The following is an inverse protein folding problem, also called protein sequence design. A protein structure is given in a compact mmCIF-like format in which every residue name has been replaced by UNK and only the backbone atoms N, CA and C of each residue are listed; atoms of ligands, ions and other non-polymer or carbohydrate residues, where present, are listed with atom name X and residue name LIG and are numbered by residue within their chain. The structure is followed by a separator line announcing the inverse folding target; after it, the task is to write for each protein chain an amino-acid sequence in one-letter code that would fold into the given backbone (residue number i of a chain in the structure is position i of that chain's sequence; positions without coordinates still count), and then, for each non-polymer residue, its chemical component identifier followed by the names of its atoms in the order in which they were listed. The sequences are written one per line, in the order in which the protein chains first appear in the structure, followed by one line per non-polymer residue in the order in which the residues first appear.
data_IF_745229200812
#
_entry.id   IF_745229200812
#
_cell.length_a   1.000
_cell.length_b   1.000
_cell.length_c   1.000
_cell.angle_alpha   90.00
_cell.angle_beta   90.00
_cell.angle_gamma   90.00
#
_symmetry.space_group_name_H-M   'P 1'
#
loop_
_entity.id
_entity.type
_entity.pdbx_description
1 polymer ?
#
# COMPACT_ATOMS: atom_id res chain seq x y z
N UNK A 1 26.83 -2.68 22.87
CA UNK A 1 27.06 -3.81 21.98
C UNK A 1 25.12 -4.47 21.74
N UNK A 2 24.48 -3.69 20.62
CA UNK A 2 23.40 -3.96 20.45
C UNK A 2 23.06 -5.14 19.55
N UNK A 3 23.16 -5.96 19.44
CA UNK A 3 22.45 -7.22 18.79
C UNK A 3 21.65 -6.57 17.39
N UNK A 4 21.87 -6.09 16.14
CA UNK A 4 21.47 -6.47 15.12
C UNK A 4 20.87 -7.19 14.53
N UNK A 5 19.77 -7.43 15.02
CA UNK A 5 18.44 -8.52 14.58
C UNK A 5 17.92 -8.46 12.96
N UNK A 6 18.38 -7.19 12.45
CA UNK A 6 17.46 -6.86 11.34
C UNK A 6 18.48 -6.25 10.43
N UNK A 7 18.94 -6.15 9.36
CA UNK A 7 19.53 -5.59 8.23
C UNK A 7 19.28 -4.20 8.26
N UNK A 8 20.15 -3.45 7.58
CA UNK A 8 19.37 -2.10 7.63
C UNK A 8 18.91 -2.27 5.59
N UNK A 9 17.94 -0.89 5.86
CA UNK A 9 16.90 -0.80 5.00
C UNK A 9 15.59 -2.01 4.59
N UNK A 10 15.57 -2.95 5.65
CA UNK A 10 14.73 -3.80 5.59
C UNK A 10 13.40 -3.63 5.55
N UNK A 11 13.10 -2.04 6.37
CA UNK A 11 11.73 -1.78 6.46
C UNK A 11 11.01 -0.86 5.17
N UNK A 12 12.40 -0.32 4.37
CA UNK A 12 11.68 0.15 2.87
C UNK A 12 11.47 -0.80 2.38
N UNK A 13 12.36 -1.87 2.39
CA UNK A 13 12.06 -2.80 1.26
C UNK A 13 11.12 -3.33 1.54
N UNK A 14 10.37 -3.40 2.21
CA UNK A 14 8.89 -3.87 2.87
C UNK A 14 7.70 -3.64 3.07
N UNK A 15 7.72 -1.77 2.98
CA UNK A 15 6.79 -0.85 2.35
C UNK A 15 6.69 -0.83 1.32
N UNK A 16 7.71 -1.31 0.63
CA UNK A 16 8.13 -1.14 -0.93
C UNK A 16 7.15 -1.97 -1.72
N UNK A 17 7.69 -3.27 -1.77
CA UNK A 17 7.39 -4.49 -1.78
C UNK A 17 5.61 -4.58 -1.60
N UNK A 18 5.19 -4.18 -0.54
CA UNK A 18 3.42 -4.04 -0.03
C UNK A 18 2.82 -3.10 -0.91
N UNK A 19 3.56 -1.98 -1.15
CA UNK A 19 2.87 -0.60 -1.94
C UNK A 19 2.68 -1.93 -3.52
N UNK A 20 3.71 -2.29 -4.24
CA UNK A 20 3.45 -3.09 -5.29
C UNK A 20 2.74 -3.85 -5.24
N UNK A 21 2.05 -4.78 -4.37
CA UNK A 21 0.66 -5.72 -3.92
C UNK A 21 -0.78 -4.68 -4.08
N UNK A 22 -0.21 -3.83 -3.37
CA UNK A 22 -1.68 -3.45 -3.49
C UNK A 22 -2.15 -2.13 -4.84
N UNK A 23 -0.70 -1.92 -5.77
CA UNK A 23 -1.03 -1.37 -6.78
C UNK A 23 -1.54 -2.19 -7.82
N UNK A 24 -1.07 -3.60 -7.80
CA UNK A 24 -2.71 -3.95 -8.55
C UNK A 24 -3.71 -4.76 -8.05
N UNK A 25 -3.81 -4.57 -6.97
CA UNK A 25 -5.21 -5.02 -6.22
C UNK A 25 -5.66 -3.21 -6.66
N UNK A 26 -5.82 -2.06 -6.94
CA UNK A 26 -6.16 -1.17 -6.44
C UNK A 26 -6.23 -0.69 -8.12
N UNK A 27 -5.40 -1.41 -9.37
CA UNK A 27 -5.60 -0.83 -10.44
C UNK A 27 -6.58 -2.05 -11.26
N UNK A 28 -6.63 -3.26 -10.84
CA UNK A 28 -7.46 -4.15 -11.37
C UNK A 28 -9.10 -3.91 -10.58
N UNK A 29 -9.34 -3.37 -9.35
CA UNK A 29 -10.65 -2.26 -9.33
C UNK A 29 -10.61 -1.43 -10.03
N UNK A 30 -9.92 -0.45 -10.45
CA UNK A 30 -10.25 0.13 -11.09
C UNK A 30 -10.57 0.03 -12.76
N UNK A 31 -9.74 -1.09 -13.20
CA UNK A 31 -9.88 -1.92 -14.14
C UNK A 31 -11.56 -2.44 -14.22
N UNK A 32 -12.05 -3.12 -13.05
CA UNK A 32 -13.64 -3.41 -13.14
C UNK A 32 -14.64 -2.12 -13.14
N UNK A 33 -14.26 -1.19 -12.45
CA UNK A 33 -14.76 -0.15 -12.14
C UNK A 33 -14.76 0.80 -13.83
N UNK A 34 -13.87 0.63 -14.48
CA UNK A 34 -14.00 1.01 -16.52
C UNK A 34 -14.71 0.11 -16.80
N UNK A 35 -14.61 -1.38 -16.71
CA UNK A 35 -15.70 -2.15 -17.92
C UNK A 35 -16.89 -1.98 -16.96
N UNK A 36 -17.30 -1.87 -16.05
CA UNK A 36 -19.01 -1.08 -15.63
C UNK A 36 -19.43 0.12 -16.34
N UNK A 37 -18.27 1.12 -16.62
CA UNK A 37 -18.29 2.01 -17.58
C UNK A 37 -18.88 2.15 -18.47
N UNK A 38 -18.38 1.15 -19.17
CA UNK A 38 -18.27 0.69 -20.67
C UNK A 38 -19.54 0.08 -21.11
N UNK A 39 -20.14 -0.90 -20.11
CA UNK A 39 -20.95 -1.89 -20.31
C UNK A 39 -21.59 -2.14 -18.80
N UNK A 40 -22.85 -1.38 -18.87
CA UNK A 40 -23.41 -1.27 -17.28
C UNK A 40 -23.77 -2.46 -16.91
N UNK A 41 -24.20 -3.47 -17.98
CA UNK A 41 -25.10 -5.30 -17.41
C UNK A 41 -24.14 -5.98 -16.55
N UNK A 42 -22.81 -5.66 -16.88
CA UNK A 42 -21.67 -6.62 -16.42
C UNK A 42 -21.63 -6.53 -14.51
N UNK A 43 -21.73 -7.64 -14.26
CA UNK A 43 -21.90 -7.92 -13.08
C UNK A 43 -22.59 -7.26 -12.26
N UNK A 44 -24.05 -7.11 -12.68
CA UNK A 44 -24.93 -6.53 -12.41
C UNK A 44 -26.25 -6.92 -11.10
N UNK A 45 -25.92 -8.36 -11.07
CA UNK A 45 -26.39 -9.32 -9.82
C UNK A 45 -25.55 -9.71 -8.72
N UNK A 46 -25.05 -8.96 -8.49
CA UNK A 46 -24.33 -8.66 -6.77
C UNK A 46 -24.16 -7.38 -6.56
N UNK A 47 -24.90 -7.08 -5.08
CA UNK A 47 -25.22 -5.70 -4.63
C UNK A 47 -23.70 -4.94 -4.31
N UNK A 48 -22.84 -6.30 -3.60
CA UNK A 48 -21.37 -5.54 -3.49
C UNK A 48 -20.75 -5.10 -4.71
N UNK A 49 -20.75 -5.73 -5.96
CA UNK A 49 -19.42 -5.25 -7.00
C UNK A 49 -20.77 -4.24 -7.89
N UNK A 50 -21.52 -3.22 -7.14
CA UNK A 50 -22.24 -2.38 -7.74
C UNK A 50 -21.29 -0.88 -8.01
N UNK A 51 -21.39 -0.25 -8.85
CA UNK A 51 -20.40 1.07 -9.02
C UNK A 51 -20.60 1.73 -7.53
N UNK A 52 -21.31 1.99 -7.15
CA UNK A 52 -21.15 2.75 -6.06
C UNK A 52 -20.46 2.10 -5.30
N UNK A 53 -20.24 0.84 -5.07
CA UNK A 53 -19.44 0.50 -4.03
C UNK A 53 -17.73 0.13 -4.45
N UNK A 54 -17.36 -0.85 -5.41
CA UNK A 54 -16.68 -0.45 -6.60
C UNK A 54 -15.64 0.86 -6.79
N UNK A 55 -16.66 1.73 -7.01
CA UNK A 55 -15.30 3.03 -7.18
C UNK A 55 -15.16 3.29 -5.71
N UNK A 56 -15.38 3.77 -4.63
CA UNK A 56 -15.13 4.08 -3.10
C UNK A 56 -13.89 2.67 -2.82
N UNK A 57 -13.81 1.52 -3.17
CA UNK A 57 -12.83 0.90 -2.73
C UNK A 57 -11.85 0.98 -3.90
N UNK A 58 -12.22 1.05 -4.79
CA UNK A 58 -10.77 1.51 -5.58
C UNK A 58 -10.45 2.56 -5.39
N UNK A 59 -10.68 3.72 -5.10
CA UNK A 59 -9.77 5.10 -4.48
C UNK A 59 -9.46 5.41 -3.42
N UNK A 60 -9.95 4.06 -2.43
CA UNK A 60 -9.34 4.43 -1.16
C UNK A 60 -8.54 3.24 -1.06
N UNK A 61 -8.14 2.08 -1.76
CA UNK A 61 -7.06 1.01 -1.63
C UNK A 61 -6.09 1.84 -2.80
N UNK A 62 -6.21 2.78 -3.62
CA UNK A 62 -5.32 3.28 -4.29
C UNK A 62 -4.55 4.61 -3.65
N UNK A 63 -5.50 5.21 -2.86
CA UNK A 63 -4.86 6.32 -1.81
C UNK A 63 -4.25 6.39 -0.95
N UNK A 64 -4.56 5.25 -0.07
CA UNK A 64 -4.68 4.71 1.04
C UNK A 64 -3.40 3.29 1.21
N UNK A 65 -3.70 2.53 0.31
CA UNK A 65 -3.00 1.52 0.62
C UNK A 65 -1.32 1.93 -0.30
N UNK A 66 -1.50 2.40 -1.85
CA UNK A 66 -0.42 1.93 -2.32
C UNK A 66 0.10 3.46 -2.16
N UNK A 67 -0.31 4.86 -2.82
CA UNK A 67 0.38 5.72 -2.48
C UNK A 67 0.79 6.30 -0.70
N UNK A 68 0.03 5.52 0.04
CA UNK A 68 0.95 6.15 1.47
C UNK A 68 1.94 5.11 1.45
N UNK A 69 1.68 4.12 1.58
CA UNK A 69 3.24 2.90 1.31
C UNK A 69 4.38 3.52 0.61
N UNK A 70 3.86 3.80 -0.60
CA UNK A 70 5.18 4.05 -2.10
C UNK A 70 6.04 5.31 -0.78
N UNK A 71 5.28 6.45 -0.74
CA UNK A 71 5.58 7.22 0.10
C UNK A 71 6.45 7.19 1.44
N UNK A 72 5.71 6.44 1.67
CA UNK A 72 6.33 5.95 3.40
C UNK A 72 7.67 5.48 3.36
N UNK A 73 7.87 4.20 1.99
CA UNK A 73 9.02 3.92 1.70
C UNK A 73 9.85 4.65 1.19
N UNK A 74 9.70 5.34 0.38
CA UNK A 74 10.60 6.75 -0.33
C UNK A 74 11.28 7.54 0.98
N UNK A 75 10.39 7.83 1.92
CA UNK A 75 10.98 8.75 3.27
C UNK A 75 11.71 7.80 3.87
N UNK A 76 11.36 6.10 4.30
CA UNK A 76 12.17 5.59 4.93
C UNK A 76 13.47 5.44 4.10
N UNK A 77 13.75 5.43 3.14
CA UNK A 77 14.63 5.52 2.36
C UNK A 77 15.94 6.39 2.30
N UNK A 78 14.69 7.74 1.57
CA UNK A 78 15.65 9.09 1.88
C UNK A 78 15.96 9.75 2.66
N UNK A 79 15.74 9.32 4.08
CA UNK A 79 15.96 9.52 5.18
C UNK A 79 17.32 9.40 5.79
N UNK A 80 17.91 8.23 6.04
CA UNK A 80 18.96 7.91 6.45
C UNK A 80 20.19 8.48 5.16
N UNK A 81 19.60 8.08 3.90
CA UNK A 81 20.78 8.64 3.25
C UNK A 81 21.02 10.35 3.15
N UNK A 82 20.09 11.19 3.55
CA UNK A 82 20.00 12.53 3.60
C UNK A 82 21.23 13.18 4.74
N UNK A 83 20.82 12.35 5.84
CA UNK A 83 20.85 12.75 7.45
C UNK A 83 22.40 11.92 7.87
N UNK A 84 22.93 11.05 7.04
CA UNK A 84 24.39 10.44 6.94
C UNK A 84 24.09 8.97 8.47
N UNK A 85 22.84 9.31 8.98
CA UNK A 85 22.76 8.69 9.81
C UNK A 85 21.86 7.38 9.62
N UNK A 86 21.93 6.28 10.29
CA UNK A 86 20.81 5.06 10.53
C UNK A 86 19.69 5.20 10.94
N UNK A 87 18.81 4.54 10.40
CA UNK A 87 17.28 4.86 10.79
C UNK A 87 17.13 4.55 12.08
N UNK A 88 16.62 4.72 12.99
CA UNK A 88 16.56 4.71 15.14
C UNK A 88 16.20 3.70 15.16
N UNK A 89 14.91 2.64 14.40
CA UNK A 89 14.58 1.61 14.84
C UNK A 89 14.07 0.83 13.50
N UNK A 90 15.09 -0.41 12.75
CA UNK A 90 14.14 -0.66 11.66
C UNK A 90 13.35 -1.75 11.86
N UNK A 91 12.95 -2.45 13.44
CA UNK A 91 11.91 -3.10 13.77
C UNK A 91 10.54 -2.36 14.02
N UNK A 92 10.78 -1.40 13.98
CA UNK A 92 9.85 -0.16 14.17
C UNK A 92 8.93 0.22 13.26
N UNK A 93 9.36 0.55 12.01
CA UNK A 93 9.28 0.80 10.78
C UNK A 93 8.71 -0.80 9.96
N UNK A 94 9.52 -1.88 10.41
CA UNK A 94 8.42 -3.29 9.51
C UNK A 94 7.29 -3.16 10.35
N UNK A 95 7.34 -2.76 11.82
CA UNK A 95 5.53 -3.09 12.68
C UNK A 95 4.84 -2.31 11.91
N UNK A 96 4.98 -1.13 11.63
CA UNK A 96 4.54 0.29 11.02
C UNK A 96 4.01 -0.44 9.52
N UNK A 97 4.76 -1.00 8.49
CA UNK A 97 4.19 -1.62 7.52
C UNK A 97 3.10 -2.59 7.49
N UNK A 98 3.14 -3.67 9.10
CA UNK A 98 2.25 -4.38 8.98
C UNK A 98 1.03 -4.06 10.06
N UNK A 99 1.29 -3.00 10.43
CA UNK A 99 -0.21 -1.93 11.55
C UNK A 99 -0.71 -1.37 9.89
N UNK A 100 -0.21 -0.94 9.51
CA UNK A 100 -0.57 -0.28 7.56
C UNK A 100 -1.34 -1.27 7.16
N UNK A 101 -0.56 -2.33 6.85
CA UNK A 101 -1.88 -3.36 6.21
C UNK A 101 -2.49 -4.24 6.72
N UNK A 102 -2.51 -3.90 8.26
CA UNK A 102 -3.57 -4.95 8.89
C UNK A 102 -4.59 -3.61 9.14
N UNK A 103 -4.47 -2.23 9.22
CA UNK A 103 -5.47 -1.24 9.80
C UNK A 103 -6.07 -0.64 8.56
N UNK A 104 -5.65 -1.34 7.47
CA UNK A 104 -6.27 -0.38 6.13
C UNK A 104 -7.80 -1.07 6.44
N UNK A 105 -8.74 -0.49 6.76
CA UNK A 105 -9.71 -0.91 6.87
C UNK A 105 -10.92 -1.86 6.31
#
# INVERSE_FOLDING_TARGET
MLKKSVPEGTASRTMFFSSILWLAIGTTLGFVTSLKLAYPDILSGTPYLNFGHIRPAHVMTVAFMWISMAFGAAVLYMTPLLCGNKLWSEKLGVFNAWMWNLGGF
#
